data_IF_899435742152
#
_entry.id   IF_899435742152
#
_cell.length_a   1.000
_cell.length_b   1.000
_cell.length_c   1.000
_cell.angle_alpha   90.00
_cell.angle_beta   90.00
_cell.angle_gamma   90.00
#
_symmetry.space_group_name_H-M   'P 1'
#
loop_
_entity.id
_entity.type
_entity.pdbx_description
1 polymer ?
#
# COMPACT_ATOMS: atom_id res chain seq x y z
N UNK A 1 -37.67 -65.28 -2.83
CA UNK A 1 -38.63 -64.38 -3.94
C UNK A 1 -37.17 -63.20 -4.07
N UNK A 2 -36.49 -63.74 -5.00
CA UNK A 2 -35.77 -63.28 -6.29
C UNK A 2 -36.31 -62.08 -6.99
N UNK A 3 -35.35 -61.32 -7.26
CA UNK A 3 -34.06 -62.16 -8.49
C UNK A 3 -32.51 -61.17 -8.57
N UNK A 4 -31.41 -61.86 -8.74
CA UNK A 4 -30.45 -62.10 -9.62
C UNK A 4 -29.51 -60.27 -9.59
N UNK A 5 -28.07 -60.76 -9.12
CA UNK A 5 -26.78 -59.77 -9.70
C UNK A 5 -26.30 -60.44 -11.10
N UNK A 6 -25.26 -60.05 -11.63
CA UNK A 6 -23.97 -58.97 -11.50
C UNK A 6 -23.59 -58.40 -12.55
N UNK A 7 -22.19 -57.90 -12.44
CA UNK A 7 -21.46 -57.20 -13.35
C UNK A 7 -21.40 -56.21 -13.75
N UNK A 8 -20.10 -55.80 -13.49
CA UNK A 8 -18.20 -56.05 -14.08
C UNK A 8 -17.59 -55.12 -13.03
N UNK A 9 -16.54 -55.38 -12.70
CA UNK A 9 -15.17 -55.25 -12.68
C UNK A 9 -14.56 -54.11 -12.84
N UNK A 10 -13.61 -53.55 -12.91
CA UNK A 10 -11.80 -53.18 -12.70
C UNK A 10 -11.27 -52.19 -11.54
N UNK A 11 -10.81 -52.26 -10.68
CA UNK A 11 -9.52 -51.30 -10.58
C UNK A 11 -8.69 -52.50 -10.72
N UNK A 12 -7.49 -52.05 -11.54
CA UNK A 12 -6.08 -52.10 -11.51
C UNK A 12 -4.99 -51.60 -12.36
N UNK A 13 -4.09 -51.09 -11.82
CA UNK A 13 -2.96 -50.28 -12.51
C UNK A 13 -2.18 -51.18 -13.84
N UNK A 14 -0.72 -50.88 -13.97
CA UNK A 14 -0.47 -49.47 -14.90
C UNK A 14 0.30 -49.76 -16.37
N UNK A 15 0.94 -49.25 -17.22
CA UNK A 15 1.69 -49.11 -18.17
C UNK A 15 2.14 -47.90 -18.43
N UNK A 16 3.61 -47.57 -18.21
CA UNK A 16 4.90 -47.09 -18.87
C UNK A 16 4.54 -46.93 -20.75
N UNK A 17 4.61 -46.07 -21.51
CA UNK A 17 5.27 -45.66 -22.58
C UNK A 17 5.97 -44.37 -22.77
N UNK A 18 7.13 -44.39 -22.65
CA UNK A 18 8.51 -43.75 -22.98
C UNK A 18 8.11 -43.29 -24.20
N UNK A 19 8.20 -42.10 -24.62
CA UNK A 19 9.13 -41.58 -26.38
C UNK A 19 9.34 -42.10 -27.14
N UNK A 20 8.96 -41.71 -28.51
CA UNK A 20 9.38 -40.91 -29.46
C UNK A 20 8.07 -40.50 -30.43
N UNK A 21 7.82 -39.14 -31.01
CA UNK A 21 8.76 -38.85 -31.90
C UNK A 21 8.84 -37.09 -32.30
N UNK A 22 9.94 -36.42 -32.27
CA UNK A 22 9.74 -34.51 -32.40
C UNK A 22 9.26 -34.51 -33.69
N UNK A 23 9.33 -32.74 -34.23
CA UNK A 23 8.34 -31.87 -33.72
C UNK A 23 7.99 -30.94 -34.66
N UNK A 24 6.63 -30.57 -34.18
CA UNK A 24 6.13 -29.60 -34.84
C UNK A 24 6.24 -28.23 -34.31
N UNK A 25 7.21 -27.25 -34.93
CA UNK A 25 7.33 -25.87 -34.41
C UNK A 25 5.99 -25.11 -34.63
N UNK A 26 5.06 -24.97 -33.70
CA UNK A 26 3.99 -23.97 -33.69
C UNK A 26 4.58 -22.92 -32.60
N UNK A 27 5.58 -22.33 -33.39
CA UNK A 27 6.07 -20.82 -33.77
C UNK A 27 4.80 -20.00 -33.43
N UNK A 28 4.28 -20.41 -32.28
CA UNK A 28 3.36 -18.69 -31.76
C UNK A 28 4.57 -17.48 -31.93
N UNK A 29 4.74 -16.28 -32.42
CA UNK A 29 5.61 -15.34 -32.10
C UNK A 29 5.63 -15.02 -30.44
N UNK A 30 6.89 -15.25 -29.95
CA UNK A 30 7.24 -14.55 -28.69
C UNK A 30 7.07 -12.95 -28.58
N UNK A 31 6.75 -12.38 -29.85
CA UNK A 31 6.92 -10.96 -29.76
C UNK A 31 5.74 -10.39 -29.42
N UNK A 32 4.51 -11.04 -28.78
CA UNK A 32 3.61 -10.43 -28.10
C UNK A 32 3.74 -10.07 -26.33
N UNK A 33 4.77 -11.53 -25.60
CA UNK A 33 5.00 -11.31 -24.67
C UNK A 33 6.25 -10.63 -24.32
N UNK A 34 7.23 -10.21 -25.16
CA UNK A 34 8.08 -9.53 -25.27
C UNK A 34 8.06 -7.86 -25.28
N UNK A 35 7.12 -7.73 -26.26
CA UNK A 35 6.22 -6.18 -26.05
C UNK A 35 5.78 -5.62 -25.14
N UNK A 36 5.18 -6.80 -24.14
CA UNK A 36 4.06 -6.42 -22.56
C UNK A 36 5.72 -6.17 -21.94
N UNK A 37 6.24 -6.90 -21.37
CA UNK A 37 7.34 -6.91 -20.30
C UNK A 37 8.16 -5.59 -20.80
N UNK A 38 8.13 -5.13 -21.89
CA UNK A 38 9.14 -3.93 -22.20
C UNK A 38 8.27 -2.65 -22.02
N UNK A 39 7.18 -2.80 -22.47
CA UNK A 39 6.12 -1.61 -21.95
C UNK A 39 5.86 -1.11 -20.37
N UNK A 40 5.60 -2.50 -19.75
CA UNK A 40 5.93 -2.63 -18.00
C UNK A 40 7.05 -2.12 -17.61
N UNK A 41 8.26 -2.52 -17.83
CA UNK A 41 9.12 -2.11 -17.29
C UNK A 41 9.77 -0.80 -17.94
N UNK A 42 9.41 -0.18 -18.90
CA UNK A 42 9.12 1.46 -18.89
C UNK A 42 8.53 2.29 -18.58
N UNK A 43 7.34 1.65 -17.95
CA UNK A 43 6.42 2.28 -17.24
C UNK A 43 6.83 1.92 -15.97
N UNK A 44 7.12 1.17 -15.43
CA UNK A 44 8.03 1.41 -13.65
C UNK A 44 9.00 2.03 -13.90
N UNK A 45 10.04 1.98 -14.37
CA UNK A 45 10.93 3.06 -14.49
C UNK A 45 10.60 4.28 -14.15
N UNK A 46 9.22 5.03 -15.35
CA UNK A 46 8.85 6.56 -15.22
C UNK A 46 8.12 6.44 -13.92
N UNK A 47 7.48 5.56 -13.38
CA UNK A 47 6.82 5.64 -12.17
C UNK A 47 7.35 5.69 -11.12
N UNK A 48 8.42 4.72 -11.01
CA UNK A 48 9.71 4.83 -9.46
C UNK A 48 10.13 6.85 -10.39
N UNK A 49 11.05 6.79 -11.06
CA UNK A 49 10.71 8.22 -11.20
C UNK A 49 10.38 9.29 -10.75
N UNK A 50 9.09 9.22 -11.31
CA UNK A 50 8.11 10.50 -10.89
C UNK A 50 7.84 10.12 -9.30
N UNK A 51 8.00 8.84 -8.54
CA UNK A 51 7.71 8.94 -7.23
C UNK A 51 9.00 9.64 -6.56
N UNK A 52 9.96 9.02 -6.88
CA UNK A 52 11.43 9.81 -6.07
C UNK A 52 11.13 11.30 -6.63
N UNK A 53 10.92 11.95 -7.77
CA UNK A 53 10.92 13.30 -7.90
C UNK A 53 9.68 13.89 -6.71
N UNK A 54 8.34 13.25 -6.72
CA UNK A 54 7.77 14.00 -5.83
C UNK A 54 8.09 14.35 -4.11
N UNK A 55 8.57 12.67 -3.98
CA UNK A 55 8.60 12.52 -2.65
C UNK A 55 9.87 13.11 -2.38
N UNK A 56 10.88 12.96 -2.89
CA UNK A 56 12.42 13.71 -2.57
C UNK A 56 12.25 15.25 -2.08
N UNK A 57 11.09 16.10 -2.38
CA UNK A 57 11.47 17.22 -1.71
C UNK A 57 11.25 17.63 -0.40
N UNK A 58 10.43 16.40 0.21
CA UNK A 58 10.56 16.65 1.70
C UNK A 58 11.04 16.03 2.24
N UNK A 59 12.11 15.52 1.81
CA UNK A 59 13.17 14.90 3.16
C UNK A 59 14.49 15.40 3.08
N UNK A 60 15.35 15.05 4.14
CA UNK A 60 16.79 15.25 4.13
C UNK A 60 17.57 14.39 3.09
N UNK A 61 18.82 15.07 2.92
CA UNK A 61 19.52 14.82 1.99
C UNK A 61 20.17 13.07 2.02
N UNK A 62 20.48 12.37 3.45
CA UNK A 62 20.20 11.28 3.50
C UNK A 62 19.05 10.21 3.06
N UNK A 63 18.13 10.80 3.90
CA UNK A 63 16.79 10.05 3.11
C UNK A 63 16.71 10.42 1.74
N UNK A 64 17.18 11.08 0.96
CA UNK A 64 16.76 11.38 -0.47
C UNK A 64 17.69 10.39 -1.28
N UNK A 65 19.00 9.77 -0.64
CA UNK A 65 20.00 9.05 -1.23
C UNK A 65 19.45 7.59 -0.47
N UNK A 66 18.82 7.70 0.74
CA UNK A 66 18.06 6.32 0.96
C UNK A 66 16.89 5.98 -0.05
N UNK A 67 16.34 7.04 -0.01
CA UNK A 67 15.18 6.53 -1.12
C UNK A 67 15.78 6.37 -2.32
N UNK A 68 16.08 6.82 -3.24
CA UNK A 68 17.15 6.68 -4.19
C UNK A 68 17.98 5.12 -4.23
N UNK A 69 18.39 4.81 -3.36
CA UNK A 69 18.69 3.32 -3.35
C UNK A 69 17.53 2.28 -3.08
N UNK A 70 16.72 2.94 -2.53
CA UNK A 70 15.31 1.76 -2.18
C UNK A 70 14.37 1.59 -3.57
N UNK A 71 14.37 2.89 -4.03
CA UNK A 71 13.54 2.59 -5.35
C UNK A 71 14.30 1.79 -6.32
N UNK A 72 15.89 2.06 -6.40
CA UNK A 72 16.26 1.62 -7.51
C UNK A 72 16.35 -0.47 -7.22
N UNK A 73 16.22 -0.39 -5.53
CA UNK A 73 15.75 -1.77 -4.84
C UNK A 73 14.59 -2.23 -5.45
N UNK A 74 13.51 -1.50 -5.06
CA UNK A 74 12.23 -1.99 -6.05
C UNK A 74 12.43 -2.72 -7.17
N UNK A 75 12.96 -1.85 -8.36
CA UNK A 75 13.44 -2.41 -9.44
C UNK A 75 13.61 -3.53 -9.96
N UNK A 76 15.12 -3.34 -9.06
CA UNK A 76 16.15 -5.01 -8.91
C UNK A 76 15.04 -6.02 -8.48
N UNK A 77 14.41 -6.01 -7.21
CA UNK A 77 13.40 -6.82 -6.83
C UNK A 77 12.53 -7.19 -8.29
N UNK A 78 12.07 -6.16 -9.09
CA UNK A 78 10.72 -6.50 -10.15
C UNK A 78 11.79 -7.29 -11.09
N UNK A 79 12.59 -6.96 -11.29
CA UNK A 79 13.45 -7.94 -12.12
C UNK A 79 14.01 -9.09 -11.56
N UNK A 80 14.25 -9.79 -10.62
CA UNK A 80 14.53 -10.74 -10.21
C UNK A 80 13.20 -11.64 -9.85
N UNK A 81 12.30 -11.08 -9.73
CA UNK A 81 10.89 -11.83 -9.61
C UNK A 81 10.58 -11.99 -10.84
N UNK A 82 11.35 -11.50 -12.44
CA UNK A 82 10.77 -11.48 -13.63
C UNK A 82 9.84 -10.65 -14.00
N UNK A 83 9.20 -9.80 -13.14
CA UNK A 83 7.93 -8.89 -13.91
C UNK A 83 8.49 -7.99 -14.56
N UNK A 84 9.87 -7.65 -14.74
CA UNK A 84 10.25 -6.06 -15.05
C UNK A 84 11.52 -6.81 -16.50
N UNK A 85 11.82 -6.29 -17.31
CA UNK A 85 13.20 -6.49 -18.07
C UNK A 85 14.46 -6.08 -17.60
N UNK A 86 15.61 -6.93 -16.73
CA UNK A 86 16.82 -6.08 -16.60
C UNK A 86 17.86 -5.30 -17.98
N UNK A 87 18.11 -4.27 -17.81
CA UNK A 87 18.95 -3.71 -19.19
C UNK A 87 19.73 -4.43 -19.65
N UNK A 88 20.78 -5.47 -18.65
CA UNK A 88 22.22 -6.05 -18.50
C UNK A 88 22.14 -7.19 -18.69
N UNK A 89 20.80 -7.87 -18.74
CA UNK A 89 20.81 -9.00 -18.93
C UNK A 89 20.42 -10.07 -20.04
N UNK A 90 20.94 -10.44 -21.06
CA UNK A 90 20.77 -10.96 -21.77
C UNK A 90 20.03 -12.86 -21.59
N UNK A 91 19.07 -13.35 -21.74
CA UNK A 91 18.80 -14.80 -21.36
C UNK A 91 18.89 -15.26 -20.45
N UNK A 92 18.15 -16.14 -19.57
CA UNK A 92 17.79 -17.15 -19.05
C UNK A 92 19.11 -17.31 -17.28
N UNK A 93 18.84 -16.39 -16.20
CA UNK A 93 19.15 -16.59 -15.05
C UNK A 93 17.84 -17.10 -14.22
N UNK A 94 17.73 -18.29 -13.90
CA UNK A 94 16.75 -18.82 -12.93
C UNK A 94 16.47 -17.88 -12.33
N UNK A 95 14.94 -17.69 -12.25
CA UNK A 95 14.11 -16.68 -11.78
C UNK A 95 14.28 -17.02 -10.03
N UNK A 96 14.77 -15.82 -9.25
CA UNK A 96 14.95 -15.75 -8.28
C UNK A 96 13.56 -15.52 -7.38
N UNK A 97 13.47 -15.93 -6.06
CA UNK A 97 12.64 -15.26 -5.19
C UNK A 97 12.26 -14.30 -4.67
N UNK A 98 13.79 -13.57 -5.27
CA UNK A 98 13.97 -12.25 -4.92
C UNK A 98 13.72 -11.95 -3.52
N UNK A 99 14.28 -12.74 -2.50
CA UNK A 99 14.16 -12.58 -1.58
C UNK A 99 15.16 -11.09 -0.75
N UNK A 100 16.21 -11.73 -1.72
CA UNK A 100 17.56 -10.86 -1.05
C UNK A 100 17.72 -9.85 -1.45
N UNK A 101 17.08 -9.25 -2.68
CA UNK A 101 16.71 -7.65 -3.04
C UNK A 101 15.30 -6.95 -2.10
N UNK A 102 14.34 -8.03 -1.91
CA UNK A 102 13.46 -7.91 -1.02
C UNK A 102 14.03 -6.84 0.32
N UNK A 103 14.86 -7.78 0.97
CA UNK A 103 15.85 -7.40 2.19
C UNK A 103 16.46 -6.33 2.08
N UNK A 104 16.89 -5.85 0.94
CA UNK A 104 17.89 -4.67 0.35
C UNK A 104 16.86 -3.37 0.93
N UNK A 105 15.91 -3.56 0.05
CA UNK A 105 14.52 -2.45 0.40
C UNK A 105 14.48 -2.28 1.57
N UNK A 106 14.09 -3.38 2.30
CA UNK A 106 12.89 -3.10 3.80
C UNK A 106 14.59 -2.67 5.15
N UNK A 107 16.10 -2.91 4.47
CA UNK A 107 17.04 -2.17 4.97
C UNK A 107 16.91 -0.25 4.79
N UNK A 108 16.30 -0.18 3.71
CA UNK A 108 16.20 1.23 3.47
C UNK A 108 15.25 2.16 3.64
N UNK A 109 13.79 1.33 3.94
CA UNK A 109 12.49 1.54 4.57
C UNK A 109 12.60 2.14 6.05
N UNK A 110 13.58 0.58 6.76
CA UNK A 110 13.63 1.09 7.98
C UNK A 110 14.81 2.05 8.52
N UNK A 111 15.52 2.39 7.85
CA UNK A 111 16.78 3.70 7.55
C UNK A 111 15.86 5.44 7.64
N UNK A 112 14.76 4.75 7.15
CA UNK A 112 14.05 6.14 6.63
C UNK A 112 13.15 6.53 7.92
N UNK A 113 12.12 5.24 8.26
CA UNK A 113 11.17 5.54 9.26
C UNK A 113 11.96 5.49 10.52
N UNK A 114 13.09 4.95 10.67
CA UNK A 114 14.55 5.62 12.28
C UNK A 114 14.62 6.93 12.14
N UNK A 115 14.86 7.57 10.50
CA UNK A 115 15.15 8.51 10.59
C UNK A 115 14.09 9.26 10.88
N UNK A 116 13.07 9.23 10.77
CA UNK A 116 11.67 10.22 11.09
C UNK A 116 10.97 10.33 12.50
N UNK A 117 11.30 9.06 12.69
CA UNK A 117 10.61 8.68 14.32
C UNK A 117 11.91 9.19 15.54
N UNK A 118 13.15 9.43 14.83
CA UNK A 118 14.22 9.56 15.50
C UNK A 118 13.85 11.17 15.64
N UNK A 119 13.35 11.88 14.61
CA UNK A 119 13.36 13.15 14.68
C UNK A 119 12.39 13.92 15.34
N UNK A 120 11.15 13.01 15.14
CA UNK A 120 9.94 13.05 15.90
C UNK A 120 10.07 13.36 17.61
N UNK A 121 10.71 11.95 17.78
CA UNK A 121 11.07 11.97 19.25
C UNK A 121 12.20 13.19 20.04
N UNK A 122 13.37 13.40 19.45
CA UNK A 122 14.26 14.82 19.56
C UNK A 122 13.34 16.19 19.23
N UNK A 123 12.18 16.41 18.46
CA UNK A 123 10.95 17.22 18.34
C UNK A 123 10.70 17.35 20.01
N UNK A 124 10.25 16.73 20.37
CA UNK A 124 9.60 16.36 21.94
C UNK A 124 10.62 16.82 22.91
N UNK A 125 11.98 17.12 22.79
CA UNK A 125 12.88 17.23 24.18
C UNK A 125 13.38 18.86 23.34
N UNK A 126 13.26 19.37 22.22
CA UNK A 126 13.79 20.43 22.11
C UNK A 126 12.88 21.92 23.23
N UNK A 127 14.28 22.64 23.69
CA UNK A 127 13.46 23.69 24.33
C UNK A 127 13.44 24.94 23.11
N UNK A 128 13.92 24.93 22.10
CA UNK A 128 12.87 26.17 20.83
C UNK A 128 11.91 25.13 20.62
N UNK A 129 10.70 26.75 20.66
CA UNK A 129 9.49 26.32 20.15
C UNK A 129 9.42 25.79 18.49
N UNK A 130 10.19 26.83 17.75
CA UNK A 130 10.23 27.20 16.32
C UNK A 130 10.80 25.76 15.74
N UNK A 131 11.94 25.64 16.24
CA UNK A 131 13.08 24.65 15.57
C UNK A 131 12.18 23.04 16.20
N UNK A 132 11.62 22.75 17.39
CA UNK A 132 11.03 21.83 17.02
C UNK A 132 9.62 21.76 16.53
N UNK A 133 8.84 22.97 15.87
CA UNK A 133 7.53 22.65 15.57
C UNK A 133 8.43 21.96 13.58
N UNK A 134 9.90 22.66 12.98
CA UNK A 134 10.57 22.46 11.96
C UNK A 134 10.63 20.63 12.01
N UNK A 135 11.58 20.54 13.11
CA UNK A 135 12.04 18.75 12.79
C UNK A 135 10.73 18.48 13.05
N UNK A 136 9.80 18.54 13.52
CA UNK A 136 8.31 17.73 13.63
C UNK A 136 7.77 17.03 12.50
N UNK A 137 7.50 18.53 11.51
CA UNK A 137 7.19 18.29 10.36
C UNK A 137 8.39 17.44 9.84
N UNK A 138 9.17 17.45 9.31
CA UNK A 138 10.28 17.22 9.01
C UNK A 138 9.97 15.77 9.11
N UNK A 139 10.08 15.27 10.46
CA UNK A 139 10.11 13.76 10.64
C UNK A 139 8.95 13.20 10.56
N UNK A 140 8.04 14.08 10.08
CA UNK A 140 6.22 13.10 9.91
C UNK A 140 6.39 12.57 7.94
N UNK A 141 7.53 13.75 7.08
CA UNK A 141 7.86 13.76 5.67
C UNK A 141 8.60 12.32 5.59
N UNK A 142 9.74 12.40 6.53
CA UNK A 142 10.57 10.97 6.39
C UNK A 142 9.45 9.83 6.92
N UNK A 143 8.65 9.76 7.72
CA UNK A 143 7.70 8.68 7.93
C UNK A 143 7.02 8.37 7.32
N UNK A 144 6.56 9.55 6.08
CA UNK A 144 5.88 9.33 4.98
C UNK A 144 6.52 8.49 3.62
N UNK A 145 7.82 8.87 3.56
CA UNK A 145 8.69 8.80 2.58
C UNK A 145 9.07 7.10 2.44
N UNK A 146 9.30 6.76 4.09
CA UNK A 146 9.39 5.43 4.37
C UNK A 146 7.81 4.55 4.07
N UNK A 147 6.70 4.98 4.33
CA UNK A 147 5.66 4.66 3.79
C UNK A 147 5.23 4.06 2.46
N UNK A 148 5.98 5.10 1.91
CA UNK A 148 5.95 5.26 0.28
C UNK A 148 6.66 4.24 -0.54
N UNK A 149 7.84 3.90 -0.13
CA UNK A 149 8.56 3.17 -0.27
C UNK A 149 8.16 1.58 0.18
N UNK A 150 8.19 1.70 1.16
CA UNK A 150 6.95 0.40 1.25
C UNK A 150 6.12 -0.29 0.55
N UNK A 151 5.50 0.82 0.36
CA UNK A 151 3.90 0.30 -0.71
C UNK A 151 4.85 0.16 -1.91
N UNK A 152 5.50 0.80 -2.49
CA UNK A 152 5.90 1.06 -3.91
C UNK A 152 6.73 -0.99 -3.98
N UNK A 153 7.30 -1.17 -2.78
CA UNK A 153 7.87 -2.34 -2.93
C UNK A 153 6.57 -3.30 -2.82
N UNK A 154 5.68 -3.29 -2.14
CA UNK A 154 4.44 -4.13 -1.62
C UNK A 154 4.12 -4.32 -3.40
N UNK A 155 3.47 -3.00 -3.74
CA UNK A 155 2.83 -3.18 -5.23
C UNK A 155 3.48 -3.39 -6.65
N UNK A 156 2.49 -4.79 -7.24
CA UNK A 156 3.02 -5.13 -8.47
C UNK A 156 3.45 -3.71 -9.37
N UNK A 157 4.34 -4.06 -10.45
CA UNK A 157 4.98 -3.27 -11.17
C UNK A 157 3.39 -2.55 -11.90
N UNK A 158 2.37 -3.37 -12.44
CA UNK A 158 0.92 -2.66 -12.86
C UNK A 158 0.82 -2.04 -11.75
N UNK A 159 0.83 -1.79 -11.06
CA UNK A 159 0.25 -1.00 -10.03
C UNK A 159 0.89 0.38 -9.79
N UNK A 160 2.17 0.50 -9.56
CA UNK A 160 3.38 1.67 -9.41
C UNK A 160 2.92 3.04 -10.29
N UNK A 161 2.11 3.24 -11.68
CA UNK A 161 1.78 3.89 -11.90
C UNK A 161 0.58 4.45 -11.12
N UNK A 162 -0.52 3.84 -10.76
CA UNK A 162 -1.58 4.20 -9.51
C UNK A 162 -1.17 5.26 -8.37
N UNK A 163 0.33 4.76 -7.62
CA UNK A 163 0.84 4.68 -6.77
C UNK A 163 1.46 6.52 -7.17
N UNK A 164 2.35 6.38 -8.14
CA UNK A 164 2.47 7.29 -8.80
C UNK A 164 1.87 8.71 -8.93
N UNK A 165 0.45 8.13 -9.89
CA UNK A 165 -0.86 9.41 -9.98
C UNK A 165 -1.10 10.04 -8.50
N UNK A 166 -1.60 8.60 -7.28
CA UNK A 166 -1.96 9.34 -6.18
C UNK A 166 -1.07 10.52 -5.86
N UNK A 167 0.44 9.90 -5.95
CA UNK A 167 1.31 11.11 -5.11
C UNK A 167 1.42 12.45 -5.81
N UNK A 168 1.37 12.57 -7.05
CA UNK A 168 0.70 13.77 -8.16
C UNK A 168 -0.12 14.30 -7.39
N UNK A 169 -1.52 13.55 -7.81
CA UNK A 169 -2.98 14.37 -7.26
C UNK A 169 -2.49 15.00 -5.47
N UNK A 170 -1.86 14.28 -5.15
CA UNK A 170 -1.77 15.38 -3.86
C UNK A 170 -1.19 16.15 -3.30
N UNK A 171 0.15 16.31 -4.70
CA UNK A 171 1.22 17.15 -4.51
C UNK A 171 0.54 18.39 -5.55
N UNK A 172 -0.83 18.45 -5.86
CA UNK A 172 -1.01 19.22 -6.66
C UNK A 172 -1.84 19.79 -6.23
N UNK A 173 -3.20 19.24 -5.51
CA UNK A 173 -3.91 19.48 -4.55
C UNK A 173 -3.20 20.38 -3.19
N UNK A 174 -2.12 20.09 -2.84
CA UNK A 174 -1.86 20.75 -1.87
C UNK A 174 -1.07 22.37 -2.04
N UNK A 175 -0.06 22.06 -3.58
CA UNK A 175 0.19 23.28 -4.18
C UNK A 175 -0.97 24.83 -4.48
N UNK A 176 -2.02 23.82 -5.41
CA UNK A 176 -2.96 24.31 -6.40
C UNK A 176 -3.89 24.51 -5.26
N UNK A 177 -4.61 24.14 -4.79
CA UNK A 177 -5.97 23.94 -4.17
C UNK A 177 -5.98 24.43 -2.41
N UNK A 178 -5.47 23.61 -1.82
CA UNK A 178 -5.38 23.84 -0.72
C UNK A 178 -4.62 25.61 0.33
N UNK A 179 -3.30 25.79 -0.51
CA UNK A 179 -2.64 26.15 -0.12
C UNK A 179 -3.48 27.72 -0.63
N UNK A 180 -3.40 27.74 -1.97
CA UNK A 180 -4.48 29.01 -2.14
C UNK A 180 -5.65 29.49 -1.75
N UNK A 181 -6.52 28.87 -1.77
CA UNK A 181 -8.25 28.50 -1.17
C UNK A 181 -8.27 28.65 0.25
N UNK A 182 -7.32 28.83 1.10
CA UNK A 182 -7.47 29.04 2.45
C UNK A 182 -8.59 27.64 3.46
N UNK A 183 -8.75 26.65 2.66
CA UNK A 183 -9.86 26.16 2.99
C UNK A 183 -9.82 25.77 5.09
N UNK A 184 -10.99 25.55 5.19
CA UNK A 184 -11.15 25.08 6.65
C UNK A 184 -9.84 23.94 6.84
N UNK A 185 -9.89 23.40 8.15
CA UNK A 185 -9.22 22.41 8.95
C UNK A 185 -10.49 20.76 8.25
N UNK A 186 -11.72 21.09 8.78
CA UNK A 186 -12.59 20.05 8.09
C UNK A 186 -13.13 20.15 6.47
N UNK A 187 -12.93 20.83 5.74
CA UNK A 187 -12.74 20.66 4.55
C UNK A 187 -11.41 19.84 3.59
N UNK A 188 -10.59 20.45 4.45
CA UNK A 188 -9.67 19.84 3.82
C UNK A 188 -9.39 18.47 4.20
N UNK A 189 -10.10 17.93 5.35
CA UNK A 189 -10.11 16.46 6.15
C UNK A 189 -11.08 15.29 5.15
N UNK A 190 -12.19 16.75 5.16
CA UNK A 190 -13.26 15.68 4.01
C UNK A 190 -12.55 15.24 2.57
N UNK A 191 -11.70 15.51 1.88
CA UNK A 191 -11.30 15.80 0.83
C UNK A 191 -10.24 14.93 0.59
N UNK A 192 -9.29 14.44 1.55
CA UNK A 192 -8.68 13.86 1.68
C UNK A 192 -8.87 12.16 2.24
N UNK A 193 -9.78 12.10 2.90
CA UNK A 193 -10.48 11.07 3.32
C UNK A 193 -11.72 10.17 1.88
N UNK A 194 -12.10 11.60 0.99
CA UNK A 194 -12.60 10.64 -0.20
C UNK A 194 -12.01 10.33 -1.28
N UNK A 195 -10.40 11.59 -1.62
CA UNK A 195 -9.52 10.55 -2.17
C UNK A 195 -8.76 9.13 -1.68
N UNK A 196 -8.56 8.92 -0.64
CA UNK A 196 -7.86 8.14 0.12
C UNK A 196 -9.09 7.15 -0.41
N UNK A 197 -10.20 7.21 0.41
CA UNK A 197 -11.51 5.86 -0.19
C UNK A 197 -11.63 5.94 -1.90
N UNK A 198 -11.09 6.72 -2.51
CA UNK A 198 -11.30 6.61 -4.14
C UNK A 198 -10.48 5.87 -4.54
N UNK A 199 -8.80 5.76 -3.93
CA UNK A 199 -7.81 5.67 -4.32
C UNK A 199 -7.47 3.77 -3.52
N UNK A 200 -8.66 3.54 -3.17
CA UNK A 200 -8.67 1.93 -2.79
C UNK A 200 -9.43 1.38 -3.87
N UNK A 201 -10.30 1.47 -4.17
CA UNK A 201 -10.99 1.00 -5.81
C UNK A 201 -9.74 1.74 -6.84
N UNK A 202 -9.30 2.84 -7.24
CA UNK A 202 -8.33 3.00 -8.43
C UNK A 202 -7.20 1.76 -8.32
N UNK A 203 -6.59 0.94 -7.42
CA UNK A 203 -5.45 0.20 -6.61
C UNK A 203 -6.79 -0.87 -7.80
N UNK A 204 -7.55 -1.23 -7.82
CA UNK A 204 -8.10 -2.64 -8.27
C UNK A 204 -8.60 -3.24 -7.14
N UNK A 205 -8.95 -2.60 -5.65
CA UNK A 205 -9.46 -3.58 -4.82
C UNK A 205 -10.87 -3.31 -4.93
N UNK A 206 -11.76 -4.27 -4.19
CA UNK A 206 -13.00 -4.02 -4.41
C UNK A 206 -13.39 -4.61 -2.81
N UNK A 207 -14.94 -4.79 -2.28
CA UNK A 207 -15.37 -5.06 -1.30
C UNK A 207 -15.21 -6.92 -1.30
N UNK A 208 -15.07 -7.58 -2.30
CA UNK A 208 -14.81 -9.04 -2.21
C UNK A 208 -13.64 -9.45 -1.52
N UNK A 209 -13.10 -10.59 -0.70
CA UNK A 209 -12.48 -11.21 -0.25
C UNK A 209 -11.32 -11.83 -1.08
N UNK A 210 -11.89 -12.49 -2.30
CA UNK A 210 -10.88 -12.96 -3.76
C UNK A 210 -9.91 -12.04 -4.58
N UNK A 211 -10.54 -10.43 -4.00
CA UNK A 211 -9.53 -9.54 -4.28
C UNK A 211 -8.09 -8.77 -3.63
N UNK A 212 -8.17 -9.77 -1.97
CA UNK A 212 -7.32 -9.02 -1.39
C UNK A 212 -6.07 -10.46 -1.71
N UNK A 213 -5.12 -9.50 -2.01
CA UNK A 213 -3.92 -10.32 -2.56
C UNK A 213 -2.89 -10.31 -1.48
N UNK A 214 -2.90 -11.78 -1.05
CA UNK A 214 -2.14 -12.64 0.01
C UNK A 214 -0.76 -12.72 -0.44
N UNK A 215 -0.64 -12.71 -2.00
CA UNK A 215 0.93 -12.81 -2.25
C UNK A 215 1.78 -11.84 -1.67
N UNK A 216 1.42 -10.71 -1.56
CA UNK A 216 2.23 -9.31 -1.02
C UNK A 216 2.77 -9.75 0.32
N UNK A 217 2.32 -10.55 1.26
CA UNK A 217 2.29 -10.38 2.32
C UNK A 217 3.52 -11.56 2.45
N UNK A 218 3.91 -12.24 1.38
CA UNK A 218 4.91 -12.99 1.84
C UNK A 218 6.02 -12.38 0.87
N UNK A 219 6.30 -10.97 0.50
CA UNK A 219 7.41 -10.41 0.41
C UNK A 219 8.78 -10.59 0.99
N UNK A 220 9.76 -10.94 0.66
CA UNK A 220 11.05 -11.24 1.50
C UNK A 220 11.06 -12.16 2.70
N UNK A 221 9.45 -13.22 2.36
CA UNK A 221 10.00 -13.93 3.23
C UNK A 221 10.16 -15.49 3.12
N UNK A 222 10.84 -16.31 3.11
CA UNK A 222 11.84 -17.28 3.38
C UNK A 222 10.83 -19.13 4.14
N UNK A 223 10.14 -18.41 4.77
CA UNK A 223 9.31 -19.44 5.55
C UNK A 223 8.31 -18.92 5.82
N UNK A 224 6.89 -19.42 6.03
CA UNK A 224 5.83 -18.95 6.53
C UNK A 224 6.15 -18.50 7.73
N UNK A 225 5.59 -17.00 8.31
CA UNK A 225 5.18 -16.23 9.59
C UNK A 225 4.05 -15.55 9.27
N UNK A 226 2.82 -15.93 10.03
CA UNK A 226 1.82 -15.73 10.00
C UNK A 226 1.92 -13.89 10.58
N UNK A 227 2.88 -13.87 11.07
CA UNK A 227 2.52 -11.92 12.12
C UNK A 227 3.05 -11.20 10.58
N UNK A 228 3.89 -10.92 10.34
CA UNK A 228 4.70 -10.08 9.02
C UNK A 228 3.52 -10.32 7.98
N UNK A 229 3.11 -11.99 7.32
CA UNK A 229 2.05 -11.72 6.07
C UNK A 229 0.91 -11.14 6.44
N UNK A 230 0.23 -11.35 7.47
CA UNK A 230 -0.98 -10.77 7.79
C UNK A 230 -0.91 -8.76 7.74
N UNK A 231 0.43 -8.58 8.49
CA UNK A 231 0.57 -7.28 8.26
C UNK A 231 0.70 -6.14 6.90
N UNK A 232 1.35 -7.16 6.54
CA UNK A 232 2.00 -6.93 5.20
C UNK A 232 0.97 -6.53 3.97
N UNK A 233 0.28 -7.58 4.30
CA UNK A 233 -1.26 -7.87 3.36
C UNK A 233 -2.27 -6.54 3.82
N UNK A 234 -2.33 -6.42 4.75
CA UNK A 234 -3.12 -5.36 5.29
C UNK A 234 -3.36 -3.94 4.93
N UNK A 235 -1.38 -3.96 4.99
CA UNK A 235 -1.29 -2.41 4.78
C UNK A 235 -0.97 -2.24 3.29
N UNK A 236 -0.80 -3.43 2.42
CA UNK A 236 -0.84 -3.21 1.13
C UNK A 236 -2.55 -2.87 0.75
N UNK A 237 -3.14 -3.59 1.22
CA UNK A 237 -4.46 -3.72 0.98
C UNK A 237 -5.44 -2.37 0.80
N UNK A 238 -5.04 -2.00 2.29
CA UNK A 238 -5.17 -0.39 2.91
C UNK A 238 -4.36 0.71 2.73
N UNK A 239 -3.11 0.66 1.41
CA UNK A 239 -2.43 1.37 0.92
C UNK A 239 -3.14 2.99 1.06
N UNK A 240 -4.01 2.64 0.18
CA UNK A 240 -4.50 4.31 -0.66
C UNK A 240 -5.47 5.26 0.47
N UNK A 241 -5.82 4.43 1.85
CA UNK A 241 -6.69 5.21 2.45
C UNK A 241 -5.47 5.94 3.44
N UNK A 242 -4.53 4.69 4.16
CA UNK A 242 -3.15 5.60 4.89
C UNK A 242 -2.66 6.47 4.24
N UNK A 243 -2.09 6.49 2.79
CA UNK A 243 -1.32 7.68 2.48
C UNK A 243 -1.51 8.75 2.52
N UNK A 244 -3.35 8.62 2.19
CA UNK A 244 -4.05 9.85 2.16
C UNK A 244 -3.89 10.53 3.59
N UNK A 245 -4.10 9.33 4.76
CA UNK A 245 -4.11 10.03 5.90
C UNK A 245 -3.19 10.34 6.72
N UNK A 246 -2.19 9.83 6.11
CA UNK A 246 -0.47 10.23 6.94
C UNK A 246 -0.61 11.75 6.09
N UNK A 247 -0.48 11.89 4.48
CA UNK A 247 -0.59 13.27 3.99
C UNK A 247 -0.93 14.15 4.71
N UNK A 248 -2.35 14.11 5.22
CA UNK A 248 -3.03 15.40 5.76
C UNK A 248 -2.81 15.50 7.24
N UNK A 249 -2.11 14.26 8.04
CA UNK A 249 -1.13 15.32 9.20
C UNK A 249 -0.27 15.68 8.64
N UNK A 250 0.70 15.27 7.40
CA UNK A 250 1.98 15.94 7.34
C UNK A 250 1.70 17.38 6.46
N UNK A 251 0.67 17.63 5.97
CA UNK A 251 -0.03 18.88 5.79
C UNK A 251 -0.97 19.71 6.52
N UNK A 252 -1.79 19.08 7.38
CA UNK A 252 -2.40 20.14 8.65
C UNK A 252 -0.83 20.97 9.54
N UNK A 253 0.53 19.58 9.96
CA UNK A 253 1.21 19.92 10.58
C UNK A 253 2.37 20.76 10.05
N UNK A 254 2.89 20.82 8.66
CA UNK A 254 3.31 22.06 7.73
C UNK A 254 2.97 23.05 8.03
N UNK A 255 1.77 23.43 8.03
CA UNK A 255 0.80 24.55 7.99
C UNK A 255 1.08 25.34 9.55
N UNK A 256 1.73 26.79 9.40
CA UNK A 256 2.07 27.24 10.85
C UNK A 256 0.96 27.71 11.30
N UNK A 257 -0.58 27.95 11.03
CA UNK A 257 -0.96 28.81 11.96
C UNK A 257 -1.87 27.66 12.77
N UNK A 258 -2.35 26.56 11.95
CA UNK A 258 -3.70 25.75 12.19
C UNK A 258 -3.47 24.85 13.57
N UNK A 259 -3.28 25.26 14.89
CA UNK A 259 -3.32 24.48 15.87
C UNK A 259 -4.46 23.61 16.15
N UNK A 260 -5.22 24.44 16.27
CA UNK A 260 -6.49 24.15 16.27
C UNK A 260 -7.08 22.78 14.84
N UNK A 261 -6.80 22.61 14.28
CA UNK A 261 -6.90 21.80 13.32
C UNK A 261 -7.09 20.47 13.38
N UNK A 262 -6.22 19.58 14.18
CA UNK A 262 -6.19 18.31 14.71
C UNK A 262 -6.62 17.72 15.27
N UNK A 263 -7.19 18.46 16.64
CA UNK A 263 -8.43 17.72 16.99
C UNK A 263 -9.65 17.63 16.37
N UNK A 264 -9.89 18.88 15.53
CA UNK A 264 -11.53 19.05 14.57
C UNK A 264 -11.14 18.31 13.52
N UNK A 265 -10.12 17.98 12.27
CA UNK A 265 -9.47 17.23 11.84
C UNK A 265 -9.57 15.60 12.05
N UNK A 266 -9.67 14.98 12.85
CA UNK A 266 -9.48 13.78 13.89
C UNK A 266 -11.35 13.44 14.14
N UNK A 267 -11.63 14.27 14.71
CA UNK A 267 -13.31 14.33 15.29
C UNK A 267 -13.45 14.75 13.56
N UNK A 268 -13.52 15.31 12.71
CA UNK A 268 -14.20 15.04 11.47
C UNK A 268 -13.96 13.63 10.49
N UNK A 269 -12.67 13.39 10.52
CA UNK A 269 -12.02 11.89 10.19
C UNK A 269 -13.18 10.99 10.48
N UNK A 270 -13.31 10.72 11.85
CA UNK A 270 -13.93 9.61 13.35
C UNK A 270 -14.96 9.94 12.05
N UNK A 271 -15.96 11.22 12.24
CA UNK A 271 -17.30 11.47 11.92
C UNK A 271 -17.68 10.84 10.34
N UNK A 272 -16.74 10.91 9.63
CA UNK A 272 -16.67 10.62 8.13
C UNK A 272 -16.41 8.59 7.85
N UNK A 273 -15.70 8.14 8.64
CA UNK A 273 -15.81 6.74 8.79
C UNK A 273 -16.76 6.14 9.48
N UNK A 274 -17.54 6.87 10.58
CA UNK A 274 -18.61 6.25 11.59
C UNK A 274 -19.86 6.16 10.50
N UNK A 275 -20.30 7.24 9.65
CA UNK A 275 -20.97 6.86 8.69
C UNK A 275 -21.86 5.67 7.88
N UNK A 276 -20.25 5.26 7.57
CA UNK A 276 -20.70 4.31 6.49
C UNK A 276 -20.77 3.25 7.35
N UNK A 277 -19.92 3.10 8.20
CA UNK A 277 -20.01 2.11 9.25
C UNK A 277 -21.27 1.92 10.30
N UNK A 278 -22.21 2.64 10.84
CA UNK A 278 -23.05 2.57 11.23
C UNK A 278 -24.52 2.44 9.91
N UNK A 279 -24.05 2.70 8.82
CA UNK A 279 -25.08 2.15 7.90
C UNK A 279 -25.16 0.64 7.81
N UNK A 280 -23.68 0.33 7.16
CA UNK A 280 -23.47 -1.14 7.52
C UNK A 280 -23.96 -1.91 8.02
N UNK A 281 -23.68 -1.85 9.65
CA UNK A 281 -24.44 -2.59 10.87
C UNK A 281 -25.75 -2.74 10.90
N UNK A 282 -26.90 -1.73 10.45
CA UNK A 282 -28.00 -1.25 10.29
C UNK A 282 -28.53 -2.62 8.93
N UNK A 283 -27.81 -2.12 7.72
CA UNK A 283 -28.36 -2.96 6.68
C UNK A 283 -27.95 -4.22 6.93
N UNK A 284 -26.65 -4.95 7.27
CA UNK A 284 -26.53 -6.26 7.41
C UNK A 284 -27.52 -6.47 8.79
N UNK A 285 -27.91 -6.08 9.58
CA UNK A 285 -28.99 -6.39 10.89
C UNK A 285 -30.34 -6.56 10.05
N UNK A 286 -30.99 -5.30 9.35
CA UNK A 286 -31.78 -5.68 8.70
C UNK A 286 -31.85 -6.86 7.82
N UNK A 287 -30.80 -7.03 6.83
CA UNK A 287 -30.94 -8.14 6.07
C UNK A 287 -30.48 -9.75 6.56
N UNK A 288 -30.29 -10.19 7.22
CA UNK A 288 -29.86 -10.97 8.51
C UNK A 288 -30.28 -12.34 8.38
N UNK A 289 -31.53 -12.64 7.54
CA UNK A 289 -32.04 -14.02 7.13
C UNK A 289 -32.27 -13.97 5.59
N UNK A 290 -31.72 -13.05 4.81
CA UNK A 290 -31.44 -13.10 3.50
C UNK A 290 -30.49 -14.07 2.82
N UNK A 291 -30.36 -14.36 2.10
CA UNK A 291 -29.43 -15.38 1.69
C UNK A 291 -28.17 -15.26 0.77
N UNK A 292 -28.10 -13.80 1.23
CA UNK A 292 -26.59 -13.27 0.77
C UNK A 292 -25.82 -12.95 2.35
N UNK A 293 -26.57 -13.08 3.29
CA UNK A 293 -25.57 -12.40 4.36
C UNK A 293 -24.10 -12.77 4.56
N UNK A 294 -23.80 -14.40 3.93
CA UNK A 294 -22.77 -14.73 3.92
C UNK A 294 -21.60 -14.43 2.72
N UNK A 295 -22.51 -14.24 1.68
CA UNK A 295 -21.87 -14.39 0.76
C UNK A 295 -21.57 -12.37 0.05
N UNK A 296 -21.91 -12.16 0.18
CA UNK A 296 -21.90 -10.35 -0.16
C UNK A 296 -21.76 -9.46 0.94
N UNK A 297 -22.46 -9.75 2.09
CA UNK A 297 -22.72 -8.51 3.22
C UNK A 297 -21.63 -9.50 4.26
N UNK A 298 -20.96 -10.14 4.27
CA UNK A 298 -20.12 -10.46 5.49
C UNK A 298 -18.49 -10.23 4.91
N UNK A 299 -18.61 -10.37 3.84
CA UNK A 299 -16.91 -9.81 3.08
C UNK A 299 -16.82 -8.35 3.38
N UNK A 300 -18.11 -7.86 2.78
CA UNK A 300 -18.05 -5.87 3.25
C UNK A 300 -18.02 -5.69 4.57
N UNK A 301 -18.41 -6.45 4.90
CA UNK A 301 -18.52 -6.17 6.79
C UNK A 301 -17.07 -6.14 6.96
N UNK A 302 -16.68 -7.11 6.85
CA UNK A 302 -15.11 -7.37 7.33
C UNK A 302 -14.27 -6.30 6.73
N UNK A 303 -14.36 -5.53 5.68
CA UNK A 303 -13.71 -4.47 4.96
C UNK A 303 -13.83 -2.90 5.89
N UNK A 304 -15.37 -3.11 5.93
CA UNK A 304 -15.54 -1.89 6.79
C UNK A 304 -15.14 -1.85 8.23
N UNK A 305 -15.03 -3.26 9.06
CA UNK A 305 -14.68 -3.15 10.07
C UNK A 305 -12.34 -2.91 10.12
N UNK A 306 -12.04 -3.57 9.25
CA UNK A 306 -10.88 -3.03 8.94
C UNK A 306 -10.79 -1.39 8.50
N UNK A 307 -11.38 -1.12 7.84
CA UNK A 307 -11.05 0.59 7.59
C UNK A 307 -11.60 1.31 8.79
N UNK A 308 -12.50 0.96 9.72
CA UNK A 308 -12.79 1.65 11.01
C UNK A 308 -11.47 1.41 11.97
N UNK A 309 -10.99 0.08 11.93
CA UNK A 309 -9.85 -0.47 12.96
C UNK A 309 -8.56 0.82 12.52
N UNK A 310 -7.95 0.71 11.01
CA UNK A 310 -7.05 1.48 10.38
C UNK A 310 -7.46 3.23 10.78
N UNK A 311 -8.51 3.92 10.65
CA UNK A 311 -9.00 4.80 10.89
C UNK A 311 -8.95 5.53 12.27
N UNK A 312 -9.47 4.30 13.42
CA UNK A 312 -9.33 4.13 15.01
C UNK A 312 -7.98 4.67 14.84
N UNK A 313 -6.74 3.69 14.47
CA UNK A 313 -5.39 4.16 14.95
C UNK A 313 -4.59 4.99 14.09
N UNK A 314 -5.03 5.93 12.97
CA UNK A 314 -4.67 7.34 12.64
C UNK A 314 -5.27 8.12 13.44
N UNK A 315 -6.57 8.32 13.83
CA UNK A 315 -7.38 8.99 14.82
C UNK A 315 -6.03 8.92 16.05
N UNK A 316 -5.88 7.59 17.45
CA UNK A 316 -5.04 7.81 17.86
C UNK A 316 -3.88 8.15 17.76
N UNK A 317 -2.81 8.01 16.60
CA UNK A 317 -2.14 9.07 15.90
C UNK A 317 -2.13 10.43 15.79
N UNK A 318 -3.21 11.00 15.54
CA UNK A 318 -3.64 12.54 15.36
C UNK A 318 -3.82 12.87 16.72
N UNK A 319 -4.51 12.26 18.06
CA UNK A 319 -4.83 12.48 19.31
C UNK A 319 -3.08 12.68 19.92
N UNK A 320 -2.60 11.73 19.78
CA UNK A 320 -0.98 11.91 20.53
C UNK A 320 -0.05 12.95 19.67
N UNK A 321 -0.66 13.48 18.67
CA UNK A 321 0.45 14.45 18.12
C UNK A 321 -0.30 15.54 18.39
N UNK A 322 -1.08 15.42 19.00
CA UNK A 322 -2.04 16.84 19.49
C UNK A 322 -1.69 17.29 20.81
N UNK A 323 -1.78 16.18 21.70
CA UNK A 323 -1.49 16.06 23.53
C UNK A 323 0.27 16.61 23.40
N UNK A 324 1.04 16.16 22.75
CA UNK A 324 2.26 16.90 22.43
C UNK A 324 2.59 17.93 22.58
N UNK A 325 1.56 18.88 22.25
CA UNK A 325 1.30 20.66 21.75
C UNK A 325 0.76 21.12 22.75
N UNK A 326 0.01 20.46 23.96
CA UNK A 326 -1.10 20.99 24.99
C UNK A 326 -0.07 20.95 26.07
N UNK A 327 1.06 20.17 26.05
CA UNK A 327 2.08 19.88 27.51
C UNK A 327 3.31 21.00 27.70
N UNK A 328 3.15 22.33 26.36
CA UNK A 328 4.26 23.19 26.49
C UNK A 328 3.54 24.32 27.32
N UNK A 329 3.83 24.87 28.13
CA UNK A 329 2.84 25.88 29.00
C UNK A 329 3.99 26.89 28.22
#
# INVERSE_FOLDING_TARGET
MQDFSPHAHIWSQPNALFLTSSPGSFLIPDTCCGDHKLFLSLLSILSLLLIFLLVQRHCSLVSKIALALGLLGVYSYRAAVGSVLFPWQHSAQAMSKGTGEAHFVYVFVLGILFTGVKDLLRSQVMSSVVDGKCMKSRGLWEVYSGMVLLVALLFRAHNLPTLACCLLIQTLMAQFIWKRLHYDAAQTTIMHYWFGQAFFYFQGNSNNIATVDISVGFVGLESYVESPAVFLTAFSTYAGPLLWACHLVCYLNSERDRAVSLGHSSYCFALLRSIPAVFYIVLVTALRYHLFIWSVFSPKLLYEAMHTLITTAVCLFFTFMDQDRTRRP
#
